data_IF_493688412963
#
_entry.id   IF_493688412963
#
_cell.length_a   1.000
_cell.length_b   1.000
_cell.length_c   1.000
_cell.angle_alpha   90.00
_cell.angle_beta   90.00
_cell.angle_gamma   90.00
#
_symmetry.space_group_name_H-M   'P 1'
#
loop_
_entity.id
_entity.type
_entity.pdbx_description
1 polymer ?
#
# COMPACT_ATOMS: atom_id res chain seq x y z
N UNK A 1 2.90 -18.96 -5.56
CA UNK A 1 2.86 -17.67 -5.09
C UNK A 1 3.60 -16.29 -5.57
N UNK A 2 2.26 -15.61 -5.62
CA UNK A 2 2.34 -14.25 -6.29
C UNK A 2 3.95 -13.65 -5.77
N UNK A 3 4.19 -12.57 -6.33
CA UNK A 3 5.27 -11.54 -6.12
C UNK A 3 4.73 -10.92 -4.99
N UNK A 4 3.65 -10.77 -4.84
CA UNK A 4 3.26 -9.35 -3.93
C UNK A 4 2.89 -10.17 -2.93
N UNK A 5 2.95 -11.33 -2.53
CA UNK A 5 2.45 -12.35 -1.71
C UNK A 5 3.96 -12.24 -0.65
N UNK A 6 5.41 -12.78 -1.92
CA UNK A 6 6.53 -12.78 -1.56
C UNK A 6 7.42 -11.30 -1.01
N UNK A 7 6.96 -10.35 -1.42
CA UNK A 7 6.90 -8.70 -0.77
C UNK A 7 6.54 -8.74 0.15
N UNK A 8 5.20 -9.16 0.81
CA UNK A 8 4.18 -9.04 2.09
C UNK A 8 5.14 -9.50 3.01
N UNK A 9 5.04 -10.76 2.86
CA UNK A 9 5.83 -11.61 3.72
C UNK A 9 7.51 -11.41 4.36
N UNK A 10 8.31 -10.78 2.82
CA UNK A 10 9.65 -10.40 3.32
C UNK A 10 9.30 -9.28 4.08
N UNK A 11 8.93 -8.10 3.48
CA UNK A 11 9.16 -6.77 4.02
C UNK A 11 8.10 -6.08 5.20
N UNK A 12 6.74 -7.00 4.97
CA UNK A 12 5.61 -6.95 6.18
C UNK A 12 5.62 -7.75 7.40
N UNK A 13 6.47 -8.85 7.17
CA UNK A 13 6.03 -10.11 8.25
C UNK A 13 6.81 -9.62 9.62
N UNK A 14 7.39 -8.89 9.42
CA UNK A 14 7.70 -8.21 11.26
C UNK A 14 6.54 -7.41 12.04
N UNK A 15 5.71 -7.15 11.24
CA UNK A 15 4.44 -6.81 12.38
C UNK A 15 3.62 -8.22 12.50
N UNK A 16 3.88 -9.76 12.49
CA UNK A 16 3.70 -10.81 13.14
C UNK A 16 2.10 -11.48 12.51
N UNK A 17 2.05 -10.54 11.32
CA UNK A 17 0.82 -11.24 10.71
C UNK A 17 1.19 -12.53 9.79
N UNK A 18 0.94 -13.62 9.76
CA UNK A 18 1.19 -14.83 8.75
C UNK A 18 0.04 -14.19 7.70
N UNK A 19 0.24 -13.58 6.06
CA UNK A 19 -0.43 -13.45 5.30
C UNK A 19 -1.10 -15.16 4.46
N UNK A 20 -2.18 -14.83 4.29
CA UNK A 20 -2.97 -15.93 3.48
C UNK A 20 -3.25 -15.43 2.31
N UNK A 21 -3.41 -14.75 1.89
CA UNK A 21 -4.14 -14.15 0.42
C UNK A 21 -4.62 -12.63 0.70
N UNK A 22 -4.42 -12.39 -0.80
CA UNK A 22 -5.22 -11.34 -1.13
C UNK A 22 -6.47 -11.08 -1.58
N UNK A 23 -7.32 -10.38 -0.74
CA UNK A 23 -8.63 -10.69 -1.31
C UNK A 23 -9.06 -9.47 -2.40
N UNK A 24 -8.50 -8.13 -2.37
CA UNK A 24 -8.90 -7.04 -3.37
C UNK A 24 -7.51 -6.04 -3.39
N UNK A 25 -7.39 -5.86 -4.16
CA UNK A 25 -6.40 -4.93 -4.32
C UNK A 25 -7.06 -3.41 -5.20
N UNK A 26 -7.04 -1.75 -4.81
CA UNK A 26 -6.94 -0.86 -4.88
C UNK A 26 -6.44 -0.26 -6.66
N UNK A 27 -7.25 0.51 -7.49
CA UNK A 27 -5.88 1.20 -8.22
C UNK A 27 -4.85 1.80 -8.08
N UNK A 28 -4.71 2.41 -6.45
CA UNK A 28 -3.61 2.81 -5.76
C UNK A 28 -2.50 2.14 -5.08
N UNK A 29 -2.85 0.53 -5.22
CA UNK A 29 -1.96 0.08 -4.82
C UNK A 29 -2.49 -0.80 -3.01
N UNK A 30 -3.60 0.16 -2.54
CA UNK A 30 -3.95 -0.79 -1.02
C UNK A 30 -4.52 -1.79 -1.34
N UNK A 31 -4.07 -2.75 -0.36
CA UNK A 31 -4.54 -4.26 -0.18
C UNK A 31 -5.74 -4.29 0.87
N UNK A 32 -6.46 -5.42 0.77
CA UNK A 32 -7.52 -6.12 1.53
C UNK A 32 -6.99 -7.56 1.75
N UNK A 33 -6.25 -7.85 2.48
CA UNK A 33 -5.49 -8.96 3.09
C UNK A 33 -6.28 -10.29 4.06
N UNK A 34 -6.17 -11.81 3.54
CA UNK A 34 -6.19 -12.55 5.34
C UNK A 34 -5.06 -12.70 5.66
N UNK A 35 -5.29 -12.83 6.62
CA UNK A 35 -4.20 -13.82 7.47
C UNK A 35 -4.71 -15.75 7.61
N UNK A 36 -3.65 -16.38 7.92
CA UNK A 36 -4.00 -17.55 8.49
C UNK A 36 -4.65 -17.77 9.69
N UNK A 37 -4.97 -16.70 10.61
CA UNK A 37 -6.30 -17.12 11.46
C UNK A 37 -7.74 -16.28 10.67
N UNK A 38 -7.69 -15.97 9.94
CA UNK A 38 -8.98 -15.88 8.83
C UNK A 38 -9.24 -14.03 9.40
N UNK A 39 -8.20 -13.47 9.79
CA UNK A 39 -8.97 -12.34 10.25
C UNK A 39 -8.22 -11.52 8.69
N UNK A 40 -9.02 -9.97 8.69
CA UNK A 40 -8.86 -9.62 7.08
C UNK A 40 -7.92 -8.22 8.12
N UNK A 41 -6.99 -7.30 7.13
CA UNK A 41 -6.16 -6.29 7.08
C UNK A 41 -6.50 -5.66 6.22
N UNK A 42 -5.93 -4.37 6.16
CA UNK A 42 -5.90 -3.49 5.38
C UNK A 42 -4.53 -2.61 5.45
N UNK A 43 -4.33 -2.89 4.11
CA UNK A 43 -2.70 -2.36 4.11
C UNK A 43 -2.72 -0.94 3.42
N UNK A 44 -1.91 0.36 3.73
CA UNK A 44 -1.71 1.16 3.03
C UNK A 44 -0.64 1.67 3.11
N UNK A 45 -0.29 1.15 1.95
CA UNK A 45 1.29 1.55 1.10
C UNK A 45 2.07 3.07 1.37
N UNK A 46 0.95 3.95 1.48
CA UNK A 46 1.46 5.69 1.70
C UNK A 46 1.36 5.88 3.11
N UNK A 47 0.33 5.78 3.75
CA UNK A 47 0.70 5.91 5.41
C UNK A 47 1.87 4.98 5.84
N UNK A 48 2.01 3.77 5.83
CA UNK A 48 2.63 2.60 5.75
C UNK A 48 2.01 1.68 7.12
N UNK A 49 0.11 1.90 7.23
CA UNK A 49 0.14 1.05 7.83
C UNK A 49 -0.90 0.28 7.73
N UNK A 50 -0.55 -0.95 8.64
CA UNK A 50 -0.94 -2.70 8.36
C UNK A 50 -2.71 -2.30 9.41
N UNK A 51 -3.60 -2.14 9.10
CA UNK A 51 -4.50 -2.00 10.09
C UNK A 51 -5.67 -3.16 10.48
N UNK A 52 -5.57 -4.17 11.44
CA UNK A 52 -6.57 -5.49 11.48
C UNK A 52 -7.81 -5.04 11.54
N UNK A 53 -8.55 -5.38 10.72
CA UNK A 53 -10.29 -5.16 10.71
C UNK A 53 -10.71 -5.89 11.70
N UNK A 54 -10.58 -7.50 11.58
CA UNK A 54 -11.28 -8.48 12.06
C UNK A 54 -11.34 -9.33 11.24
N UNK A 55 -13.08 -10.18 11.16
CA UNK A 55 -13.71 -10.72 10.40
C UNK A 55 -13.87 -9.80 8.85
N UNK A 56 -14.81 -10.88 8.36
CA UNK A 56 -15.36 -9.99 7.05
C UNK A 56 -16.60 -9.23 7.56
N UNK A 57 -17.20 -9.44 8.43
CA UNK A 57 -18.38 -8.45 8.84
C UNK A 57 -17.71 -7.28 9.08
N UNK A 58 -16.23 -7.37 9.55
CA UNK A 58 -15.95 -5.49 10.41
C UNK A 58 -15.30 -5.34 9.06
N UNK A 59 -14.72 -6.04 8.33
CA UNK A 59 -14.26 -5.67 7.32
C UNK A 59 -14.85 -5.15 5.87
N UNK A 60 -16.18 -5.38 5.94
CA UNK A 60 -17.23 -4.97 5.20
C UNK A 60 -17.56 -3.89 5.74
N UNK A 61 -17.79 -3.75 6.84
CA UNK A 61 -18.42 -2.23 7.38
C UNK A 61 -17.15 -1.21 7.16
N UNK A 62 -16.23 -1.53 7.79
CA UNK A 62 -14.83 -0.39 7.32
C UNK A 62 -14.54 -0.08 5.91
N UNK A 63 -14.87 -0.86 5.10
CA UNK A 63 -14.51 -0.82 3.59
C UNK A 63 -16.22 0.09 3.04
N UNK A 64 -17.20 0.21 3.96
CA UNK A 64 -18.32 0.90 3.57
C UNK A 64 -18.46 2.19 3.87
N UNK A 65 -17.25 2.57 5.01
CA UNK A 65 -17.18 4.35 5.39
C UNK A 65 -17.29 4.64 4.20
N UNK A 66 -17.53 6.09 3.91
CA UNK A 66 -17.49 6.40 3.21
C UNK A 66 -16.26 7.40 2.67
N UNK A 67 -14.95 7.91 3.91
CA UNK A 67 -13.93 8.46 3.90
C UNK A 67 -13.03 7.37 3.70
N UNK A 68 -13.10 5.60 3.96
CA UNK A 68 -12.24 5.19 3.31
C UNK A 68 -12.35 4.14 2.18
N UNK A 69 -13.28 4.69 1.57
CA UNK A 69 -14.23 4.22 -0.05
C UNK A 69 -14.16 5.35 -1.01
N UNK A 70 -13.80 6.92 -0.46
CA UNK A 70 -12.93 7.49 -1.26
C UNK A 70 -11.59 7.72 -1.53
N UNK A 71 -11.06 7.20 -0.33
CA UNK A 71 -9.38 7.24 -0.61
C UNK A 71 -9.26 5.97 -1.25
N UNK A 72 -9.87 4.40 -1.07
CA UNK A 72 -9.83 2.86 -1.80
C UNK A 72 -9.72 3.26 -3.56
N UNK A 73 -11.03 4.24 -3.65
CA UNK A 73 -11.00 4.49 -5.01
C UNK A 73 -9.90 5.47 -5.83
N UNK A 74 -9.93 6.32 -5.05
CA UNK A 74 -9.19 7.19 -5.51
C UNK A 74 -9.44 8.05 -6.49
N UNK A 75 -10.59 8.17 -6.69
CA UNK A 75 -11.23 8.32 -8.33
C UNK A 75 -10.84 9.48 -9.43
N UNK A 76 -10.64 11.03 -8.41
CA UNK A 76 -9.60 12.10 -8.99
C UNK A 76 -8.21 11.77 -9.54
N UNK A 77 -7.12 11.28 -8.34
CA UNK A 77 -5.96 10.59 -8.42
C UNK A 77 -5.87 9.14 -9.79
N UNK A 78 -7.05 8.67 -9.55
CA UNK A 78 -7.28 7.50 -10.93
C UNK A 78 -7.14 7.75 -11.91
N UNK A 79 -8.33 8.82 -12.62
CA UNK A 79 -8.72 9.46 -13.58
C UNK A 79 -7.51 10.36 -14.11
N UNK A 80 -6.73 11.03 -13.23
CA UNK A 80 -5.66 12.15 -13.42
C UNK A 80 -4.28 11.23 -13.79
N UNK A 81 -4.28 9.90 -13.00
CA UNK A 81 -3.10 8.95 -13.53
C UNK A 81 -3.61 8.68 -14.95
N UNK A 82 -4.85 7.95 -15.32
CA UNK A 82 -4.99 7.41 -16.86
C UNK A 82 -4.92 8.30 -17.50
N UNK A 83 -5.08 9.47 -17.61
CA UNK A 83 -4.84 10.42 -18.70
C UNK A 83 -3.66 10.55 -19.16
N UNK A 84 -2.63 10.43 -18.07
CA UNK A 84 -1.40 10.90 -18.22
C UNK A 84 -0.27 9.50 -18.49
N UNK A 85 -0.43 8.80 -17.79
CA UNK A 85 -0.16 7.44 -17.58
C UNK A 85 -0.71 6.27 -18.94
N UNK A 86 -1.56 6.32 -19.17
CA UNK A 86 -2.62 4.82 -19.72
C UNK A 86 -2.52 3.96 -18.28
N UNK A 87 -3.60 3.08 -19.35
CA UNK A 87 -3.85 2.04 -18.27
C UNK A 87 -2.47 1.71 -17.46
N UNK A 88 -2.48 0.86 -16.21
CA UNK A 88 -1.65 -0.07 -15.73
C UNK A 88 -1.51 -1.71 -16.66
N UNK A 89 -0.18 -2.34 -16.46
CA UNK A 89 -0.37 -3.43 -17.15
C UNK A 89 -0.57 -4.63 -16.27
N UNK A 90 -1.01 -5.76 -16.27
CA UNK A 90 -1.03 -7.00 -15.12
C UNK A 90 -0.40 -7.14 -13.97
N UNK A 91 -0.57 -6.80 -13.14
CA UNK A 91 -0.03 -6.53 -11.35
C UNK A 91 0.94 -5.27 -11.40
N UNK A 92 0.38 -3.96 -12.09
CA UNK A 92 0.81 -2.22 -11.90
C UNK A 92 -0.27 -2.10 -11.37
N UNK A 93 0.19 -1.16 -10.47
CA UNK A 93 -1.01 -0.01 -10.24
C UNK A 93 -0.35 1.49 -10.13
N UNK A 94 -1.49 2.42 -9.90
CA UNK A 94 -0.62 3.92 -9.96
C UNK A 94 -0.32 4.40 -8.31
N UNK A 95 0.75 5.01 -8.68
CA UNK A 95 1.34 5.56 -7.08
C UNK A 95 1.87 6.78 -7.40
N UNK A 96 2.41 7.08 -6.30
CA UNK A 96 3.40 8.52 -5.80
C UNK A 96 5.14 7.77 -6.16
N UNK A 97 5.99 8.53 -7.26
CA UNK A 97 7.63 8.42 -7.56
C UNK A 97 8.02 8.17 -5.61
N UNK A 98 8.86 7.00 -5.80
CA UNK A 98 9.50 6.96 -4.04
C UNK A 98 9.85 8.54 -3.58
N UNK A 99 10.24 8.95 -3.99
CA UNK A 99 10.64 10.22 -3.46
C UNK A 99 9.51 11.25 -2.98
N UNK A 100 8.23 11.33 -3.99
CA UNK A 100 7.21 12.20 -3.18
C UNK A 100 6.21 11.49 -2.56
N UNK A 101 6.43 9.87 -2.67
CA UNK A 101 5.42 9.40 -1.36
C UNK A 101 6.20 9.86 0.18
N UNK A 102 7.54 9.74 0.17
CA UNK A 102 8.23 10.16 1.35
C UNK A 102 8.02 11.71 1.52
N UNK A 103 7.87 12.35 0.50
CA UNK A 103 7.90 13.71 0.79
C UNK A 103 6.14 13.96 1.22
N UNK A 104 5.67 13.23 0.89
CA UNK A 104 3.88 13.69 0.77
C UNK A 104 3.17 14.51 -0.47
N UNK A 105 4.47 14.72 -1.33
CA UNK A 105 4.16 14.79 -2.50
C UNK A 105 2.83 14.50 -3.31
N UNK A 106 1.81 14.91 -3.23
CA UNK A 106 0.49 14.36 -4.22
C UNK A 106 0.11 14.75 -5.43
N UNK A 107 1.44 16.15 -6.18
CA UNK A 107 1.23 16.68 -7.40
C UNK A 107 1.28 15.44 -8.43
N UNK A 108 0.35 15.79 -9.06
CA UNK A 108 -0.02 14.55 -10.38
C UNK A 108 0.97 14.07 -11.32
N UNK A 109 2.12 15.32 -11.52
CA UNK A 109 3.54 14.87 -12.03
C UNK A 109 4.51 14.11 -11.81
N UNK A 110 3.88 13.62 -10.13
CA UNK A 110 4.46 12.66 -9.21
C UNK A 110 3.66 11.33 -9.20
N UNK A 111 2.86 10.92 -9.62
CA UNK A 111 2.34 9.49 -10.37
C UNK A 111 2.98 9.05 -11.27
N UNK A 112 3.44 7.62 -10.99
CA UNK A 112 3.63 6.42 -12.03
C UNK A 112 2.88 5.25 -12.11
N UNK A 113 3.29 4.41 -13.03
CA UNK A 113 2.82 3.25 -12.71
C UNK A 113 3.96 2.61 -12.06
N UNK A 114 3.78 1.37 -11.50
CA UNK A 114 5.09 0.18 -10.57
C UNK A 114 4.60 -0.64 -10.41
N UNK A 115 5.37 -1.98 -10.77
CA UNK A 115 4.74 -3.09 -9.73
C UNK A 115 3.82 -2.46 -8.75
N UNK A 116 3.06 -3.83 -8.55
CA UNK A 116 2.44 -3.39 -7.25
C UNK A 116 3.53 -4.12 -5.71
N UNK A 117 3.77 -5.36 -6.23
CA UNK A 117 5.22 -6.06 -5.68
C UNK A 117 6.03 -5.21 -5.16
N UNK A 118 6.52 -4.16 -5.68
CA UNK A 118 7.85 -2.88 -5.97
C UNK A 118 7.58 -2.18 -4.47
N UNK A 119 5.89 -1.21 -4.87
CA UNK A 119 5.82 -0.55 -4.00
C UNK A 119 5.35 -1.53 -2.34
N UNK A 120 4.82 -2.57 -2.77
CA UNK A 120 4.45 -3.35 -1.16
C UNK A 120 5.52 -3.47 -0.47
N UNK A 121 6.79 -3.59 -1.57
CA UNK A 121 8.08 -3.79 -1.03
C UNK A 121 8.53 -2.99 -0.57
N UNK A 122 8.69 -1.53 -0.89
CA UNK A 122 9.23 -0.54 -0.71
C UNK A 122 9.07 0.43 0.71
N UNK A 123 7.07 0.00 0.58
CA UNK A 123 6.81 0.55 1.93
C UNK A 123 6.71 0.17 2.93
N UNK A 124 6.75 -1.42 2.84
CA UNK A 124 7.35 -2.02 4.32
C UNK A 124 8.50 -2.04 4.65
N UNK A 125 9.20 -1.78 3.63
CA UNK A 125 11.52 -1.54 4.13
C UNK A 125 11.31 -0.19 4.86
N UNK A 126 10.46 1.14 4.19
CA UNK A 126 10.25 2.07 4.55
C UNK A 126 9.55 2.27 6.12
N UNK A 127 8.61 1.31 5.99
CA UNK A 127 7.62 1.37 7.80
C UNK A 127 8.35 0.34 8.39
N UNK A 128 9.56 -0.93 8.44
CA UNK A 128 10.27 -1.30 9.58
C UNK A 128 11.21 -0.19 9.58
N UNK A 129 12.28 0.56 8.58
CA UNK A 129 13.43 1.33 9.22
C UNK A 129 12.93 2.68 10.13
N UNK A 130 11.61 2.96 9.83
CA UNK A 130 11.53 4.30 10.37
C UNK A 130 9.99 3.40 11.81
N UNK A 131 9.86 2.53 12.29
CA UNK A 131 8.96 2.01 13.04
C UNK A 131 9.13 2.63 14.62
N UNK A 132 10.46 2.73 14.70
CA UNK A 132 10.88 2.94 16.06
C UNK A 132 10.87 4.48 16.21
N UNK A 133 10.83 5.60 15.54
CA UNK A 133 11.41 7.10 15.40
C UNK A 133 10.06 7.38 15.74
N UNK A 134 10.45 8.78 16.14
CA UNK A 134 9.65 9.92 16.71
C UNK A 134 8.80 10.53 15.59
N UNK A 135 7.95 11.21 15.35
CA UNK A 135 7.38 11.71 14.41
C UNK A 135 8.07 12.84 14.16
N UNK A 136 8.59 13.65 12.66
CA UNK A 136 9.56 14.64 12.70
C UNK A 136 10.63 14.00 12.84
N UNK A 137 10.94 13.30 13.16
CA UNK A 137 12.48 12.35 12.95
C UNK A 137 13.16 13.37 11.80
N UNK A 138 14.18 13.36 11.46
CA UNK A 138 14.83 13.65 10.04
C UNK A 138 15.52 12.15 9.72
N UNK A 139 15.36 11.63 8.54
CA UNK A 139 16.09 10.86 7.73
C UNK A 139 16.97 10.86 6.87
N UNK A 140 17.79 10.03 6.84
CA UNK A 140 19.10 10.42 5.85
C UNK A 140 18.47 8.75 4.91
N UNK A 141 18.21 9.44 3.37
CA UNK A 141 17.85 7.64 2.56
C UNK A 141 19.13 7.61 1.39
N UNK A 142 19.50 6.37 1.63
CA UNK A 142 21.05 6.08 0.83
C UNK A 142 20.32 4.92 0.09
N UNK A 143 20.39 4.40 -1.11
CA UNK A 143 20.50 3.98 -1.86
C UNK A 143 21.77 2.74 -1.60
N UNK A 144 21.63 1.24 -1.70
CA UNK A 144 22.18 0.30 -1.56
C UNK A 144 22.26 -0.67 -2.84
N UNK A 145 23.27 -0.98 -3.66
CA UNK A 145 23.24 -1.84 -4.89
C UNK A 145 23.01 -3.59 -4.08
#
# INVERSE_FOLDING_TARGET
MSRVMQALRRDWGWTGVDFAEIIAVSRMGHLLLSDTDDAIHYLDPETRELIRLGGEEQAAQYMADPEVALVWRAEALVQAARDRLGEPAEEEVYTLTPDALLAGDYAHENLVRQSLADLISFAGQVAYQTRDLPDGTPIKLKATD
#
